data_IF_426576459081
#
_entry.id   IF_426576459081
#
_cell.length_a   1.000
_cell.length_b   1.000
_cell.length_c   1.000
_cell.angle_alpha   90.00
_cell.angle_beta   90.00
_cell.angle_gamma   90.00
#
_symmetry.space_group_name_H-M   'P 1'
#
loop_
_entity.id
_entity.type
_entity.pdbx_description
1 polymer ?
#
# COMPACT_ATOMS: atom_id res chain seq x y z
N UNK A 1 -18.01 -39.46 17.12
CA UNK A 1 -18.61 -39.38 15.29
C UNK A 1 -17.26 -37.58 16.25
N UNK A 2 -16.53 -37.24 15.33
CA UNK A 2 -15.45 -36.28 15.17
C UNK A 2 -16.45 -35.14 14.01
N UNK A 3 -15.89 -34.14 14.66
CA UNK A 3 -15.33 -32.95 13.75
C UNK A 3 -14.64 -31.73 14.13
N UNK A 4 -13.18 -31.47 13.89
CA UNK A 4 -12.86 -30.51 13.66
C UNK A 4 -13.15 -29.15 14.50
N UNK A 5 -12.54 -28.12 14.65
CA UNK A 5 -11.25 -27.71 14.20
C UNK A 5 -11.08 -26.79 15.19
N UNK A 6 -8.99 -25.82 15.52
CA UNK A 6 -8.94 -25.23 16.13
C UNK A 6 -9.37 -23.51 15.34
N UNK A 7 -9.29 -22.81 16.47
CA UNK A 7 -9.02 -21.28 15.94
C UNK A 7 -8.82 -20.48 17.04
N UNK A 8 -7.24 -20.55 17.03
CA UNK A 8 -6.29 -19.07 17.64
C UNK A 8 -6.70 -18.05 18.89
N UNK A 9 -5.90 -17.88 20.03
CA UNK A 9 -5.99 -16.42 21.01
C UNK A 9 -4.57 -15.70 20.24
N UNK A 10 -4.87 -14.52 20.35
CA UNK A 10 -5.41 -13.86 21.11
C UNK A 10 -5.59 -12.29 20.57
N UNK A 11 -6.27 -11.20 20.81
CA UNK A 11 -6.44 -9.70 20.23
C UNK A 11 -5.00 -8.93 21.46
N UNK A 12 -4.44 -8.53 20.41
CA UNK A 12 -3.69 -7.17 20.88
C UNK A 12 -2.47 -6.59 19.60
N UNK A 13 -3.11 -5.44 18.95
CA UNK A 13 -2.28 -4.33 18.05
C UNK A 13 -3.45 -3.51 17.94
N UNK A 14 -3.70 -2.40 17.61
CA UNK A 14 -4.57 -1.28 17.06
C UNK A 14 -4.20 -1.27 15.97
N UNK A 15 -4.74 -2.18 14.91
CA UNK A 15 -4.85 -2.22 13.49
C UNK A 15 -6.02 -1.60 12.87
N UNK A 16 -5.84 -0.03 12.59
CA UNK A 16 -5.97 -0.25 11.36
C UNK A 16 -6.45 -0.96 10.20
N UNK A 17 -7.40 -1.87 9.82
CA UNK A 17 -6.64 -2.93 8.73
C UNK A 17 -6.34 -2.40 7.50
N UNK A 18 -5.21 -2.58 7.42
CA UNK A 18 -4.17 -1.76 6.46
C UNK A 18 -4.98 -2.26 5.01
N UNK A 19 -5.55 -0.97 4.97
CA UNK A 19 -6.13 -0.51 3.60
C UNK A 19 -5.56 -1.05 2.19
N UNK A 20 -5.79 -2.52 2.08
CA UNK A 20 -5.00 -3.22 0.82
C UNK A 20 -5.70 -2.14 -0.20
N UNK A 21 -4.10 -1.45 -1.19
CA UNK A 21 -4.24 -0.90 -2.30
C UNK A 21 -3.58 -2.02 -2.99
N UNK A 22 -3.67 -1.39 -4.22
CA UNK A 22 -3.19 -1.96 -5.34
C UNK A 22 -2.21 -1.05 -6.20
N UNK A 23 -1.30 -0.47 -6.20
CA UNK A 23 -0.26 0.02 -6.79
C UNK A 23 -0.72 0.22 -8.86
N UNK A 24 -1.22 1.47 -8.77
CA UNK A 24 -1.60 1.46 -10.10
C UNK A 24 -0.10 2.20 -10.69
N UNK A 25 0.64 3.24 -10.21
CA UNK A 25 1.52 3.60 -11.09
C UNK A 25 3.14 4.08 -10.21
N UNK A 26 4.15 3.33 -10.17
CA UNK A 26 5.48 4.11 -9.74
C UNK A 26 6.49 4.67 -10.43
N UNK A 27 6.65 5.71 -10.03
CA UNK A 27 8.09 6.66 -10.48
C UNK A 27 9.24 6.39 -9.35
N UNK A 28 10.41 7.27 -9.51
CA UNK A 28 11.28 7.50 -8.78
C UNK A 28 11.09 8.44 -7.46
N UNK A 29 10.09 9.57 -8.26
CA UNK A 29 9.57 10.53 -6.54
C UNK A 29 8.20 10.30 -6.64
N UNK A 30 7.33 9.11 -6.73
CA UNK A 30 6.01 9.15 -6.42
C UNK A 30 5.04 7.71 -6.70
N UNK A 31 4.00 7.35 -5.88
CA UNK A 31 3.61 6.26 -5.76
C UNK A 31 2.32 6.73 -6.23
N UNK A 32 1.33 5.86 -6.60
CA UNK A 32 -0.11 6.18 -6.78
C UNK A 32 -0.30 4.46 -6.49
N UNK A 33 -1.51 4.32 -5.86
CA UNK A 33 -2.08 3.54 -5.66
C UNK A 33 -3.99 3.83 -5.24
N UNK A 34 -4.83 2.69 -5.48
CA UNK A 34 -6.27 2.63 -5.05
C UNK A 34 -6.05 2.33 -3.51
N UNK A 35 -6.97 3.06 -2.94
CA UNK A 35 -7.73 2.76 -1.46
C UNK A 35 -9.25 2.85 -1.32
N UNK A 36 -9.74 2.38 -0.45
CA UNK A 36 -10.89 2.29 -0.19
C UNK A 36 -10.94 3.14 0.77
N UNK A 37 -10.43 4.37 1.38
CA UNK A 37 -10.67 5.46 1.45
C UNK A 37 -9.35 6.89 0.43
N UNK A 38 -10.19 8.10 1.06
CA UNK A 38 -10.30 9.30 0.48
C UNK A 38 -8.69 9.73 1.75
N UNK A 39 -7.61 10.39 1.44
CA UNK A 39 -6.98 11.19 2.01
C UNK A 39 -6.72 12.21 1.75
N UNK A 40 -6.33 13.12 3.13
CA UNK A 40 -6.62 14.68 2.92
C UNK A 40 -5.43 14.96 1.78
N UNK A 41 -5.62 15.91 1.20
CA UNK A 41 -3.83 16.65 0.62
C UNK A 41 -2.73 17.13 1.53
N UNK A 42 -1.28 16.89 1.54
CA UNK A 42 -0.42 16.86 2.44
C UNK A 42 -0.57 15.93 3.71
N UNK A 43 -1.22 15.44 3.47
CA UNK A 43 -0.90 13.94 4.44
C UNK A 43 -0.10 13.11 4.53
N UNK A 44 1.08 13.09 5.84
CA UNK A 44 2.06 12.28 6.17
C UNK A 44 1.68 11.12 5.48
N UNK A 45 1.92 9.46 4.85
CA UNK A 45 1.58 8.38 5.10
C UNK A 45 3.18 7.80 4.66
N UNK A 46 3.18 6.33 5.86
CA UNK A 46 3.69 5.35 5.89
C UNK A 46 3.32 4.38 4.69
N UNK A 47 3.88 4.02 3.66
CA UNK A 47 3.33 2.92 2.42
C UNK A 47 4.36 1.60 2.75
N UNK A 48 4.11 0.76 2.95
CA UNK A 48 4.55 -0.47 2.53
C UNK A 48 4.12 -1.06 1.59
N UNK A 49 5.17 -1.73 0.39
CA UNK A 49 4.77 -2.23 -0.80
C UNK A 49 5.41 -3.52 -0.63
N UNK A 50 4.92 -4.79 -1.33
CA UNK A 50 5.28 -5.55 -1.01
C UNK A 50 4.83 -6.81 -2.23
N UNK A 51 5.74 -7.66 -2.38
CA UNK A 51 5.43 -8.93 -3.07
C UNK A 51 6.32 -10.44 -2.41
N UNK A 52 4.60 -10.77 -2.26
CA UNK A 52 5.12 -12.12 -1.50
C UNK A 52 6.00 -13.30 -2.27
N UNK A 53 5.62 -13.19 -3.56
CA UNK A 53 5.99 -14.22 -4.22
C UNK A 53 7.61 -14.02 -4.73
N UNK A 54 8.00 -12.80 -4.09
CA UNK A 54 9.69 -12.57 -4.45
C UNK A 54 10.21 -12.18 -3.18
N UNK A 55 9.28 -12.28 -1.97
CA UNK A 55 9.67 -12.03 -1.04
C UNK A 55 10.34 -10.73 -0.83
N UNK A 56 9.76 -9.52 -1.80
CA UNK A 56 10.23 -8.11 -1.24
C UNK A 56 8.88 -7.54 -0.42
N UNK A 57 9.85 -6.49 0.28
CA UNK A 57 9.10 -5.62 0.96
C UNK A 57 9.86 -4.27 1.13
N UNK A 58 9.24 -3.43 0.91
CA UNK A 58 9.85 -1.90 0.88
C UNK A 58 8.84 -0.53 1.62
N UNK A 59 9.44 -0.02 2.54
CA UNK A 59 8.63 0.78 3.34
C UNK A 59 9.29 2.38 3.33
N UNK A 60 8.06 2.94 2.44
CA UNK A 60 8.49 4.37 1.98
C UNK A 60 7.60 5.38 2.88
N UNK A 61 7.77 6.63 3.20
CA UNK A 61 7.47 7.73 3.79
C UNK A 61 6.75 8.43 2.65
N UNK A 62 5.85 9.25 2.22
CA UNK A 62 5.21 9.78 1.20
C UNK A 62 4.09 10.78 1.93
N UNK A 63 3.61 12.08 0.95
CA UNK A 63 3.06 13.21 1.23
C UNK A 63 1.89 13.02 0.12
N UNK A 64 0.54 12.92 0.14
CA UNK A 64 -0.45 12.95 -0.58
C UNK A 64 -0.69 14.39 -1.53
N UNK A 65 -0.62 13.89 -2.56
CA UNK A 65 -0.83 15.19 -3.72
C UNK A 65 -2.04 15.28 -4.40
N UNK A 66 -2.39 14.46 -4.77
CA UNK A 66 -3.96 14.16 -5.06
C UNK A 66 -4.38 12.68 -4.51
N UNK A 67 -6.10 13.35 -4.59
CA UNK A 67 -6.89 12.06 -3.60
C UNK A 67 -8.37 12.11 -4.53
N UNK A 68 -8.48 10.90 -5.57
CA UNK A 68 -9.54 11.77 -6.14
C UNK A 68 -10.76 9.94 -6.39
N UNK A 69 -11.20 10.14 -6.43
CA UNK A 69 -12.61 9.00 -6.52
C UNK A 69 -12.54 8.48 -7.63
N UNK A 70 -12.15 7.02 -7.57
CA UNK A 70 -12.03 6.06 -9.30
C UNK A 70 -13.62 5.87 -9.86
N UNK A 71 -14.30 5.28 -8.81
CA UNK A 71 -15.70 5.03 -8.64
C UNK A 71 -16.34 4.81 -7.66
N UNK A 72 -17.44 3.87 -7.42
CA UNK A 72 -18.37 3.98 -5.44
C UNK A 72 -17.70 3.55 -4.49
N UNK A 73 -16.04 2.76 -4.78
CA UNK A 73 -15.90 2.35 -4.01
C UNK A 73 -14.07 2.57 -3.62
N UNK A 74 -13.55 2.86 -5.20
CA UNK A 74 -11.88 3.06 -4.47
C UNK A 74 -11.92 5.02 -4.94
N UNK A 75 -10.71 5.27 -4.36
CA UNK A 75 -9.92 6.18 -4.20
C UNK A 75 -8.65 5.88 -5.04
N UNK A 76 -8.58 7.06 -5.94
CA UNK A 76 -6.48 6.84 -6.44
C UNK A 76 -6.01 7.84 -5.87
N UNK A 77 -5.05 7.37 -5.14
CA UNK A 77 -4.34 8.54 -4.06
C UNK A 77 -3.25 8.55 -5.09
N UNK A 78 -2.38 9.38 -5.57
CA UNK A 78 -1.07 9.96 -5.68
C UNK A 78 -0.64 11.07 -4.39
N UNK A 79 0.81 9.91 -4.60
CA UNK A 79 1.78 10.44 -3.23
C UNK A 79 2.74 10.82 -4.03
N UNK A 80 3.60 12.13 -3.28
CA UNK A 80 5.07 12.13 -3.75
C UNK A 80 6.15 11.26 -2.16
N UNK A 81 7.02 10.50 -2.68
CA UNK A 81 7.92 10.01 -1.88
C UNK A 81 8.83 11.16 -1.37
N UNK A 82 9.17 10.78 -0.12
CA UNK A 82 9.90 11.99 0.59
C UNK A 82 11.14 11.61 0.31
N UNK A 83 11.71 10.26 0.01
CA UNK A 83 12.97 9.87 -0.41
C UNK A 83 12.86 9.14 -1.95
N UNK A 84 13.44 9.54 -2.43
CA UNK A 84 13.56 8.83 -4.11
C UNK A 84 13.79 7.30 -3.82
N UNK A 85 13.20 6.41 -5.02
CA UNK A 85 13.31 5.20 -5.22
C UNK A 85 14.70 4.79 -6.25
N UNK A 86 15.23 3.96 -6.24
CA UNK A 86 16.23 3.87 -7.28
C UNK A 86 16.03 3.35 -8.34
N UNK A 87 16.63 3.33 -9.47
CA UNK A 87 15.97 2.63 -11.05
C UNK A 87 15.53 0.91 -10.56
N UNK A 88 16.34 0.17 -9.65
CA UNK A 88 15.99 -1.35 -9.62
C UNK A 88 15.05 -1.39 -9.27
N UNK A 89 14.75 -0.47 -7.75
CA UNK A 89 13.51 -0.67 -7.36
C UNK A 89 12.47 -0.21 -7.99
N UNK A 90 12.43 0.47 -8.88
CA UNK A 90 11.30 1.37 -9.90
C UNK A 90 11.34 -0.14 -10.70
N UNK A 91 12.42 -0.49 -11.63
CA UNK A 91 12.17 -1.29 -12.48
C UNK A 91 11.13 -2.53 -11.67
N UNK A 92 11.67 -2.97 -10.06
CA UNK A 92 10.94 -4.30 -10.09
C UNK A 92 9.50 -4.21 -9.64
N UNK A 93 9.13 -2.96 -8.88
CA UNK A 93 7.63 -2.54 -8.41
C UNK A 93 7.16 -2.66 -10.28
N UNK A 94 8.00 -1.80 -11.20
CA UNK A 94 6.68 -1.99 -12.54
C UNK A 94 6.66 -3.54 -13.14
N UNK A 95 8.02 -4.70 -13.20
CA UNK A 95 7.27 -5.73 -13.58
C UNK A 95 5.96 -6.52 -12.68
N UNK A 96 6.42 -6.39 -11.53
CA UNK A 96 5.69 -7.21 -10.48
C UNK A 96 4.14 -6.93 -9.99
N UNK A 97 3.88 -5.83 -10.22
CA UNK A 97 2.75 -4.95 -9.78
C UNK A 97 2.07 -5.18 -8.24
N UNK A 98 3.21 -4.74 -7.57
CA UNK A 98 3.34 -5.13 -5.83
C UNK A 98 1.94 -4.92 -5.01
N UNK A 99 1.50 -5.44 -4.17
CA UNK A 99 0.70 -4.99 -3.50
C UNK A 99 1.09 -3.49 -2.30
N UNK A 100 0.43 -2.56 -2.48
CA UNK A 100 0.34 -1.11 -1.34
C UNK A 100 -0.85 -0.89 -0.50
N UNK A 101 -0.03 -0.97 0.97
CA UNK A 101 -0.63 -0.54 2.09
C UNK A 101 -0.30 0.41 2.75
N UNK A 102 -1.13 1.20 3.22
CA UNK A 102 -1.15 2.17 4.29
C UNK A 102 -0.86 2.24 5.72
N UNK A 103 0.23 2.19 6.02
CA UNK A 103 0.31 1.91 7.79
C UNK A 103 0.46 2.92 8.62
#
# INVERSE_FOLDING_TARGET
MALNKDDHLPVNAGSHPAQKGYAINVSQNGISFASRSAFHLRDELQLTVEDVSLNFMLNVAATVVRSTALDQEFWRIDCKLQSPLSNEQVAHLKEHAPACYVG
#
